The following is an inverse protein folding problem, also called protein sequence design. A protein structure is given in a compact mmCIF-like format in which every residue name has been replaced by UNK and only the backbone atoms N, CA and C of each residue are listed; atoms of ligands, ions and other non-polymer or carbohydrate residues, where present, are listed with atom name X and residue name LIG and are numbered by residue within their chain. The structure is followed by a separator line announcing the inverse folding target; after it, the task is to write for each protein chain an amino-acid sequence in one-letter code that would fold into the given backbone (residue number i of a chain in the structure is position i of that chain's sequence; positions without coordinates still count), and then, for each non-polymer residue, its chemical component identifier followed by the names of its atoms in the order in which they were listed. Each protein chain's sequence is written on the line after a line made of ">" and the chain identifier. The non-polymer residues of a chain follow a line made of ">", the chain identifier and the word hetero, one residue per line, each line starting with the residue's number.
data_IF_923076250021
#
_entry.id   IF_923076250021
#
_cell.length_a   1.000
_cell.length_b   1.000
_cell.length_c   1.000
_cell.angle_alpha   90.00
_cell.angle_beta   90.00
_cell.angle_gamma   90.00
#
_symmetry.space_group_name_H-M   'P 1'
#
loop_
_entity.id
_entity.type
_entity.pdbx_description
1 polymer ?
#
# COMPACT_ATOMS: atom_id res chain seq x y z
N UNK A 1 5.98 -17.47 -7.55
CA UNK A 1 6.19 -16.29 -6.76
C UNK A 1 5.39 -15.17 -8.14
N UNK A 2 4.30 -14.24 -7.10
CA UNK A 2 4.12 -13.38 -7.77
C UNK A 2 4.66 -12.27 -7.90
N UNK A 3 5.05 -11.61 -8.89
CA UNK A 3 5.85 -10.22 -9.39
C UNK A 3 4.78 -9.21 -9.47
N UNK A 4 4.67 -8.62 -8.42
CA UNK A 4 3.72 -7.37 -7.97
C UNK A 4 4.77 -6.03 -8.63
N UNK A 5 3.91 -5.30 -8.76
CA UNK A 5 5.45 -4.02 -9.42
C UNK A 5 6.43 -3.37 -8.56
N UNK A 6 6.18 -3.64 -7.25
CA UNK A 6 7.10 -3.25 -6.15
C UNK A 6 8.28 -4.61 -6.12
N UNK A 7 9.60 -3.92 -5.94
CA UNK A 7 10.74 -4.48 -5.65
C UNK A 7 10.59 -5.45 -3.81
N UNK A 8 10.81 -6.84 -4.63
CA UNK A 8 10.82 -7.91 -3.11
C UNK A 8 9.62 -8.19 -2.62
N UNK A 9 8.70 -7.09 -2.47
CA UNK A 9 6.97 -7.23 -2.10
C UNK A 9 7.61 -7.12 -0.49
N UNK A 10 8.19 -6.21 0.09
CA UNK A 10 8.86 -6.34 1.96
C UNK A 10 7.43 -6.06 2.45
N UNK A 11 5.98 -5.98 2.15
CA UNK A 11 4.90 -6.23 2.68
C UNK A 11 3.79 -6.61 1.75
N UNK A 12 2.90 -7.93 2.21
CA UNK A 12 1.85 -8.25 1.04
C UNK A 12 0.19 -8.14 2.22
N UNK A 13 -0.43 -7.78 1.75
CA UNK A 13 -1.92 -7.66 1.89
C UNK A 13 -3.07 -7.82 1.33
N UNK A 14 -3.75 -8.08 1.53
CA UNK A 14 -4.92 -8.62 0.59
C UNK A 14 -6.42 -7.59 0.82
N UNK A 15 -7.41 -7.41 0.09
CA UNK A 15 -8.55 -7.18 0.67
C UNK A 15 -9.60 -8.12 1.03
N UNK A 16 -10.60 -7.85 1.59
CA UNK A 16 -11.51 -9.18 2.69
C UNK A 16 -12.71 -9.12 1.12
N UNK A 17 -12.60 -8.57 -0.10
CA UNK A 17 -13.21 -9.28 -0.76
C UNK A 17 -12.10 -10.31 -2.13
N UNK A 18 -11.08 -10.17 -1.73
CA UNK A 18 -10.13 -10.85 -2.49
C UNK A 18 -9.66 -10.46 -3.87
N UNK A 19 -10.50 -9.10 -4.03
CA UNK A 19 -10.13 -8.30 -5.26
C UNK A 19 -8.77 -7.34 -5.43
N UNK A 20 -8.34 -6.92 -4.32
CA UNK A 20 -7.40 -6.63 -4.18
C UNK A 20 -5.68 -7.17 -3.79
N UNK A 21 -4.55 -7.22 -4.11
CA UNK A 21 -3.92 -7.85 -3.63
C UNK A 21 -2.66 -5.92 -3.39
N UNK A 22 -2.72 -6.13 -1.52
CA UNK A 22 -1.28 -4.46 -1.94
C UNK A 22 0.06 -5.17 -1.51
N UNK A 23 0.23 -4.68 -2.29
CA UNK A 23 2.35 -4.50 -2.13
C UNK A 23 3.18 -3.54 -1.71
N UNK A 24 3.96 -3.34 -1.00
CA UNK A 24 4.90 -2.33 -0.36
C UNK A 24 6.27 -2.55 -0.80
N UNK A 25 6.91 -1.84 -0.70
CA UNK A 25 8.76 -1.53 -1.23
C UNK A 25 9.53 -0.22 -0.71
N UNK A 26 10.99 -0.26 -1.48
CA UNK A 26 11.41 1.17 -0.89
C UNK A 26 10.03 2.40 -1.61
N UNK A 27 10.14 3.21 -0.84
CA UNK A 27 9.59 4.25 -1.12
C UNK A 27 8.14 4.65 -2.49
N UNK A 28 7.90 3.26 -2.15
CA UNK A 28 6.70 3.05 -3.03
C UNK A 28 5.48 1.74 -2.54
N UNK A 29 4.34 1.64 -2.77
CA UNK A 29 3.38 0.80 -2.76
C UNK A 29 2.47 0.69 -3.99
N UNK A 30 2.20 -0.96 -4.16
CA UNK A 30 1.55 -0.82 -5.41
C UNK A 30 -0.33 -1.80 -4.57
N UNK A 31 -1.26 -0.90 -5.75
CA UNK A 31 -2.44 -2.07 -5.64
C UNK A 31 -2.90 -2.74 -6.99
N UNK A 32 -2.84 -4.17 -6.78
CA UNK A 32 -2.89 -5.08 -8.16
C UNK A 32 -4.19 -5.77 -8.09
N UNK A 33 -4.83 -5.41 -8.66
CA UNK A 33 -6.41 -6.26 -9.28
C UNK A 33 -6.19 -7.50 -9.03
N UNK A 34 -6.60 -8.76 -8.51
CA UNK A 34 -7.22 -10.20 -8.84
C UNK A 34 -7.52 -10.32 -10.26
N UNK A 35 -8.67 -9.41 -10.29
CA UNK A 35 -9.15 -9.93 -11.50
C UNK A 35 -8.94 -9.66 -12.79
N UNK A 36 -7.56 -8.83 -13.33
CA UNK A 36 -7.74 -8.32 -14.27
C UNK A 36 -5.49 -8.34 -14.23
N UNK A 37 -5.00 -8.55 -12.90
CA UNK A 37 -3.92 -8.05 -12.71
C UNK A 37 -3.52 -6.63 -13.01
N UNK A 38 -4.39 -5.85 -13.25
CA UNK A 38 -3.93 -4.41 -13.14
C UNK A 38 -3.53 -3.88 -11.79
N UNK A 39 -2.33 -3.00 -12.09
CA UNK A 39 -1.89 -2.68 -11.12
C UNK A 39 -1.41 -0.82 -10.95
N UNK A 40 -1.55 -0.09 -9.41
CA UNK A 40 -1.81 1.02 -9.73
C UNK A 40 -0.37 0.81 -8.67
N UNK A 41 0.73 1.34 -8.88
CA UNK A 41 1.92 1.97 -8.50
C UNK A 41 1.93 3.65 -7.53
N UNK A 42 2.19 3.66 -6.72
CA UNK A 42 1.60 4.90 -6.06
C UNK A 42 2.68 5.35 -4.45
N UNK A 43 3.09 6.39 -4.11
CA UNK A 43 4.06 6.50 -2.93
C UNK A 43 3.94 7.76 -2.16
N UNK A 44 4.89 8.44 -1.21
CA UNK A 44 4.25 9.42 -0.37
C UNK A 44 3.50 10.62 -0.80
N UNK A 45 2.95 11.69 -0.87
CA UNK A 45 2.94 12.72 -1.53
C UNK A 45 3.79 13.70 -0.47
N UNK A 46 4.35 13.84 0.59
CA UNK A 46 5.44 14.33 1.23
C UNK A 46 6.56 13.68 1.39
N UNK A 47 7.82 13.71 1.81
CA UNK A 47 8.72 13.15 2.27
C UNK A 47 9.13 13.54 3.71
N UNK A 48 9.09 12.83 4.32
CA UNK A 48 9.39 12.94 5.78
C UNK A 48 10.69 13.32 5.97
N UNK A 49 11.82 13.29 7.18
CA UNK A 49 13.24 13.28 7.14
C UNK A 49 13.40 12.06 6.94
N UNK A 50 12.87 11.03 7.51
CA UNK A 50 13.28 9.17 7.18
C UNK A 50 13.13 8.82 6.09
N UNK A 51 12.75 9.71 5.05
CA UNK A 51 12.84 8.68 3.48
C UNK A 51 13.76 8.82 3.05
N UNK A 52 13.77 7.77 2.38
CA UNK A 52 12.64 7.18 1.59
C UNK A 52 12.28 5.53 2.98
N UNK A 53 11.34 5.63 2.94
CA UNK A 53 11.01 4.98 3.91
C UNK A 53 9.96 3.32 3.48
N UNK A 54 10.68 2.09 3.56
CA UNK A 54 9.33 1.15 3.59
C UNK A 54 8.34 0.71 3.94
N UNK A 55 7.37 0.51 2.44
CA UNK A 55 6.04 0.35 3.00
C UNK A 55 5.95 -1.13 2.84
N UNK A 56 5.81 -1.30 4.35
CA UNK A 56 5.61 -3.06 4.72
C UNK A 56 4.87 -3.56 5.55
N UNK A 57 3.57 -2.74 6.28
CA UNK A 57 2.37 -3.15 7.17
C UNK A 57 1.20 -2.95 6.17
N UNK A 58 0.40 -3.77 6.17
CA UNK A 58 -0.73 -3.66 5.20
C UNK A 58 -2.17 -4.76 5.61
N UNK A 59 -3.36 -3.95 5.87
CA UNK A 59 -4.31 -4.74 6.48
C UNK A 59 -5.70 -3.98 5.42
N UNK A 60 -6.67 -5.29 5.76
CA UNK A 60 -8.17 -4.64 4.96
C UNK A 60 -9.05 -4.06 6.19
N UNK A 61 -9.67 -3.60 5.82
CA UNK A 61 -11.35 -3.13 6.45
C UNK A 61 -12.21 -3.33 5.97
N UNK A 62 -13.42 -3.21 6.40
CA UNK A 62 -14.72 -3.41 5.55
C UNK A 62 -14.96 -2.49 4.41
N UNK A 63 -15.36 -3.07 3.39
CA UNK A 63 -16.22 -2.79 2.40
C UNK A 63 -15.06 -2.24 1.24
N UNK A 64 -13.47 -2.74 1.39
CA UNK A 64 -12.61 -2.98 0.99
C UNK A 64 -11.67 -1.56 1.15
N UNK A 65 -12.21 -0.59 2.09
CA UNK A 65 -11.10 -0.09 2.52
C UNK A 65 -9.89 -0.92 3.06
N UNK A 66 -8.66 -0.08 2.68
CA UNK A 66 -7.04 -0.61 2.83
C UNK A 66 -6.30 0.28 3.52
N UNK A 67 -5.50 -0.61 4.09
CA UNK A 67 -4.25 0.11 5.10
C UNK A 67 -3.00 0.09 4.52
N UNK A 68 -2.33 1.57 4.75
CA UNK A 68 -0.77 0.68 4.60
C UNK A 68 -0.03 1.15 5.59
N UNK A 69 0.90 0.99 5.98
CA UNK A 69 2.00 1.06 7.02
C UNK A 69 3.63 1.22 6.33
N UNK A 70 4.26 2.55 6.63
CA UNK A 70 5.36 2.17 6.51
C UNK A 70 6.36 2.45 8.02
N UNK A 71 7.59 2.45 7.48
CA UNK A 71 8.61 1.99 8.93
C UNK A 71 9.23 3.44 9.25
N UNK A 72 8.36 4.50 8.44
CA UNK A 72 8.63 6.29 8.68
C UNK A 72 7.39 6.53 9.79
N UNK A 73 6.79 5.64 10.43
CA UNK A 73 5.74 5.69 11.33
C UNK A 73 4.69 6.67 10.84
N UNK A 74 4.38 6.14 9.59
CA UNK A 74 3.10 7.06 8.70
C UNK A 74 1.85 6.02 8.02
N UNK A 75 0.60 6.21 8.53
CA UNK A 75 -0.80 5.52 8.06
C UNK A 75 -1.04 6.00 7.24
N UNK A 76 -1.31 5.08 6.18
CA UNK A 76 -2.21 5.72 4.73
C UNK A 76 -3.50 4.89 4.62
N UNK A 77 -4.64 5.55 4.37
CA UNK A 77 -5.99 5.26 4.34
C UNK A 77 -6.16 5.08 2.43
N UNK A 78 -6.38 3.98 1.75
CA UNK A 78 -6.68 3.82 0.29
C UNK A 78 -7.89 3.09 0.30
N UNK A 79 -8.77 3.87 -0.86
CA UNK A 79 -9.70 3.69 -1.18
C UNK A 79 -10.15 2.08 -2.03
N UNK A 80 -10.94 1.56 -2.51
CA UNK A 80 -10.73 0.55 -3.43
C UNK A 80 -10.64 1.17 -4.95
N UNK A 81 -10.69 2.17 -5.22
CA UNK A 81 -10.01 2.65 -6.33
C UNK A 81 -8.51 3.01 -6.41
N UNK A 82 -8.05 3.35 -5.11
CA UNK A 82 -6.66 2.86 -5.09
C UNK A 82 -6.47 4.60 -5.19
N UNK A 83 -7.14 6.00 -4.71
CA UNK A 83 -6.93 6.80 -3.97
C UNK A 83 -6.78 6.42 -2.59
N UNK A 84 -5.76 7.48 -2.50
CA UNK A 84 -5.36 7.86 -0.54
C UNK A 84 -5.97 8.48 -0.16
N UNK A 85 -6.88 8.57 0.29
CA UNK A 85 -8.07 9.58 1.51
C UNK A 85 -7.14 9.85 2.83
N UNK A 86 -6.51 9.41 3.60
CA UNK A 86 -5.75 10.06 4.40
C UNK A 86 -3.81 9.57 4.39
N UNK A 87 -3.09 10.19 4.63
CA UNK A 87 -1.61 10.11 4.88
C UNK A 87 -1.35 10.56 5.79
N UNK A 88 -0.83 10.32 6.69
CA UNK A 88 -0.37 11.34 8.35
C UNK A 88 0.52 10.42 9.22
N UNK A 89 1.66 11.44 9.82
CA UNK A 89 2.41 10.04 10.69
C UNK A 89 1.70 10.52 11.76
N UNK A 90 2.57 8.97 12.61
CA UNK A 90 2.02 8.42 13.82
C UNK A 90 2.73 8.62 15.25
N UNK A 91 3.21 9.60 15.41
CA UNK A 91 3.87 10.07 16.57
C UNK A 91 3.30 11.32 17.38
#
# INVERSE_FOLDING_TARGET
>A
MFACENSFNYGIGFSSDHKLIMTGGLADMSLTSTQDWSSKKFGVSKKLPSWPEYFKGFAAGSEGVCFGASDGYRLFVIQRDGSVALEKPVF
#
